data_IF_273489404270
#
_entry.id   IF_273489404270
#
_cell.length_a   1.000
_cell.length_b   1.000
_cell.length_c   1.000
_cell.angle_alpha   90.00
_cell.angle_beta   90.00
_cell.angle_gamma   90.00
#
_symmetry.space_group_name_H-M   'P 1'
#
loop_
_entity.id
_entity.type
_entity.pdbx_description
1 polymer ?
#
# COMPACT_ATOMS: atom_id res chain seq x y z
N UNK A 1 48.54 -5.31 -53.49
CA UNK A 1 48.38 -5.91 -52.62
C UNK A 1 47.17 -5.97 -51.82
N UNK A 2 46.50 -7.17 -51.13
CA UNK A 2 45.66 -7.52 -50.37
C UNK A 2 45.99 -6.77 -49.12
N UNK A 3 44.83 -6.13 -48.55
CA UNK A 3 45.31 -5.70 -47.06
C UNK A 3 44.03 -5.07 -46.41
N UNK A 4 43.32 -6.51 -45.79
CA UNK A 4 42.53 -6.64 -45.23
C UNK A 4 42.30 -7.10 -43.50
N UNK A 5 42.44 -6.08 -42.37
CA UNK A 5 42.46 -5.90 -40.98
C UNK A 5 41.45 -5.82 -40.81
N UNK A 6 41.79 -7.11 -39.48
CA UNK A 6 40.25 -8.00 -38.93
C UNK A 6 39.23 -6.98 -37.67
N UNK A 7 38.32 -7.32 -37.66
CA UNK A 7 37.53 -7.13 -36.66
C UNK A 7 38.07 -7.75 -35.52
N UNK A 8 38.08 -7.76 -34.19
CA UNK A 8 37.50 -8.56 -32.85
C UNK A 8 36.91 -7.41 -31.93
N UNK A 9 35.91 -8.02 -31.23
CA UNK A 9 35.09 -7.07 -30.08
C UNK A 9 34.78 -8.32 -29.23
N UNK A 10 35.66 -8.72 -27.98
CA UNK A 10 35.55 -9.78 -27.37
C UNK A 10 36.20 -9.68 -26.08
N UNK A 11 35.30 -8.73 -24.73
CA UNK A 11 35.16 -8.96 -23.38
C UNK A 11 33.92 -8.39 -22.77
N UNK A 12 33.78 -6.84 -22.73
CA UNK A 12 33.26 -6.43 -21.73
C UNK A 12 31.57 -7.00 -21.82
N UNK A 13 31.29 -7.28 -23.18
CA UNK A 13 29.73 -7.12 -23.54
C UNK A 13 29.30 -8.82 -22.80
N UNK A 14 30.25 -9.48 -22.24
CA UNK A 14 29.72 -10.67 -21.70
C UNK A 14 29.32 -10.25 -20.26
N UNK A 15 30.41 -9.80 -19.41
CA UNK A 15 30.35 -9.00 -17.98
C UNK A 15 28.53 -8.56 -18.01
N UNK A 16 28.72 -7.87 -18.72
CA UNK A 16 27.32 -6.56 -18.88
C UNK A 16 26.04 -7.60 -18.93
N UNK A 17 26.32 -8.55 -19.72
CA UNK A 17 24.86 -9.59 -20.06
C UNK A 17 24.54 -10.69 -18.86
N UNK A 18 25.62 -10.63 -18.49
CA UNK A 18 25.63 -11.42 -16.87
C UNK A 18 24.94 -10.84 -15.85
N UNK A 19 25.12 -9.80 -15.68
CA UNK A 19 24.64 -8.70 -14.83
C UNK A 19 23.55 -8.26 -15.22
N UNK A 20 22.93 -8.01 -16.22
CA UNK A 20 21.76 -7.57 -16.83
C UNK A 20 20.81 -9.24 -16.45
N UNK A 21 21.34 -9.85 -16.22
CA UNK A 21 20.75 -11.18 -16.58
C UNK A 21 20.34 -11.73 -14.94
N UNK A 22 21.26 -11.40 -14.14
CA UNK A 22 21.27 -11.55 -12.40
C UNK A 22 20.06 -10.06 -11.98
N UNK A 23 20.77 -9.36 -12.67
CA UNK A 23 19.53 -8.02 -11.87
C UNK A 23 17.79 -8.17 -12.31
N UNK A 24 17.89 -8.66 -13.87
CA UNK A 24 16.43 -8.97 -13.97
C UNK A 24 15.53 -10.55 -13.04
N UNK A 25 16.44 -11.01 -13.00
CA UNK A 25 15.87 -12.10 -12.21
C UNK A 25 15.41 -12.17 -10.98
N UNK A 26 16.24 -10.53 -9.98
CA UNK A 26 15.62 -10.01 -8.85
C UNK A 26 14.65 -9.44 -9.36
N UNK A 27 14.10 -9.06 -10.05
CA UNK A 27 13.13 -8.03 -10.61
C UNK A 27 11.95 -8.98 -10.65
N UNK A 28 11.87 -10.23 -11.02
CA UNK A 28 11.02 -11.29 -11.02
C UNK A 28 10.48 -12.07 -10.17
N UNK A 29 11.17 -12.09 -9.33
CA UNK A 29 10.61 -12.87 -7.73
C UNK A 29 9.73 -11.61 -6.96
N UNK A 30 9.36 -10.59 -7.15
CA UNK A 30 9.08 -9.47 -6.48
C UNK A 30 7.07 -9.58 -6.75
N UNK A 31 7.25 -9.51 -7.96
CA UNK A 31 5.45 -9.85 -8.81
C UNK A 31 5.12 -11.26 -8.44
N UNK A 32 5.93 -11.99 -8.43
CA UNK A 32 5.85 -13.58 -8.22
C UNK A 32 5.03 -13.55 -6.82
N UNK A 33 5.76 -13.27 -5.87
CA UNK A 33 5.09 -13.44 -4.32
C UNK A 33 3.57 -11.99 -4.46
N UNK A 34 3.83 -10.99 -4.71
CA UNK A 34 2.43 -10.35 -4.67
C UNK A 34 0.86 -11.10 -5.32
N UNK A 35 1.51 -11.71 -6.63
CA UNK A 35 0.59 -12.53 -6.91
C UNK A 35 -0.31 -14.26 -5.84
N UNK A 36 0.75 -14.51 -5.18
CA UNK A 36 0.73 -15.65 -4.73
C UNK A 36 -0.73 -15.44 -3.27
N UNK A 37 -0.40 -14.17 -2.80
CA UNK A 37 -0.75 -14.03 -0.89
C UNK A 37 -1.30 -12.75 -1.19
N UNK A 38 -1.84 -12.25 -2.06
CA UNK A 38 -2.80 -10.93 -1.74
C UNK A 38 -3.71 -11.15 -3.00
N UNK A 39 -4.86 -11.69 -2.55
CA UNK A 39 -6.04 -11.77 -3.02
C UNK A 39 -6.65 -10.60 -3.54
N UNK A 40 -6.89 -10.01 -4.41
CA UNK A 40 -7.51 -8.76 -5.15
C UNK A 40 -8.50 -8.45 -4.65
N UNK A 41 -8.70 -7.44 -3.71
CA UNK A 41 -10.22 -7.20 -2.78
C UNK A 41 -11.17 -6.92 -4.00
N UNK A 42 -12.16 -7.95 -3.90
CA UNK A 42 -13.34 -7.62 -4.41
C UNK A 42 -14.21 -6.64 -3.78
N UNK A 43 -14.65 -5.40 -3.92
CA UNK A 43 -14.77 -3.84 -3.58
C UNK A 43 -16.32 -4.88 -3.32
N UNK A 44 -16.63 -5.30 -1.93
CA UNK A 44 -18.00 -5.49 -1.84
C UNK A 44 -19.04 -4.30 -1.52
N UNK A 45 -20.15 -4.73 -2.34
CA UNK A 45 -20.96 -3.52 -3.16
C UNK A 45 -21.86 -3.19 -2.21
N UNK A 46 -21.61 -3.20 -0.53
CA UNK A 46 -22.10 -2.89 0.58
C UNK A 46 -22.66 -1.50 1.09
N UNK A 47 -22.68 -0.32 -0.55
CA UNK A 47 -22.42 0.86 -0.10
C UNK A 47 -24.00 0.94 -1.89
N UNK A 48 -24.80 -0.05 -1.50
CA UNK A 48 -25.58 0.09 -2.51
C UNK A 48 -26.70 1.25 -2.38
N UNK A 49 -26.38 2.06 -1.04
CA UNK A 49 -27.16 3.83 -1.02
C UNK A 49 -26.01 4.44 -1.67
N UNK A 50 -26.88 5.28 -2.30
CA UNK A 50 -25.93 6.46 -3.25
C UNK A 50 -25.62 7.73 -2.56
N UNK A 51 -24.52 8.01 -2.30
CA UNK A 51 -23.85 8.96 -1.32
C UNK A 51 -25.17 10.42 -1.43
N UNK A 52 -25.20 11.23 -0.82
CA UNK A 52 -25.98 12.06 -0.74
C UNK A 52 -25.56 13.43 -1.74
N UNK A 53 -24.34 13.35 -1.87
CA UNK A 53 -23.28 14.55 -2.69
C UNK A 53 -23.93 13.96 -4.37
N UNK A 54 -24.30 12.55 -4.34
CA UNK A 54 -24.22 12.46 -5.94
C UNK A 54 -25.34 12.22 -6.51
N UNK A 55 -25.81 13.34 -7.26
CA UNK A 55 -26.91 13.61 -8.23
C UNK A 55 -26.50 13.15 -9.61
N UNK A 56 -28.05 12.77 -10.77
CA UNK A 56 -27.88 12.01 -11.58
C UNK A 56 -26.78 12.71 -12.80
N UNK A 57 -26.72 13.92 -12.90
CA UNK A 57 -25.33 14.76 -13.62
C UNK A 57 -24.31 14.40 -13.36
N UNK A 58 -23.98 14.16 -12.63
CA UNK A 58 -22.06 13.80 -11.87
C UNK A 58 -22.27 12.53 -11.67
N UNK A 59 -23.12 11.52 -11.61
CA UNK A 59 -22.78 10.46 -12.40
C UNK A 59 -22.61 10.38 -13.87
N UNK A 60 -23.32 10.81 -14.78
CA UNK A 60 -23.25 10.91 -16.05
C UNK A 60 -21.74 11.54 -16.12
N UNK A 61 -21.04 12.29 -15.36
CA UNK A 61 -19.55 13.01 -15.44
C UNK A 61 -18.96 11.83 -15.12
N UNK A 62 -19.35 11.06 -13.85
CA UNK A 62 -18.47 10.02 -13.68
C UNK A 62 -18.05 8.95 -14.89
N UNK A 63 -19.15 8.45 -15.71
CA UNK A 63 -19.60 7.82 -16.66
C UNK A 63 -18.87 8.08 -18.08
N UNK A 64 -18.56 9.73 -17.98
CA UNK A 64 -18.23 10.15 -19.64
C UNK A 64 -16.59 10.03 -19.16
N UNK A 65 -15.99 10.38 -17.54
CA UNK A 65 -14.61 9.95 -17.31
C UNK A 65 -14.03 8.48 -17.34
N UNK A 66 -14.98 7.36 -17.06
CA UNK A 66 -14.37 6.20 -17.63
C UNK A 66 -14.54 5.82 -19.09
N UNK A 67 -15.30 6.34 -20.22
CA UNK A 67 -15.55 6.33 -21.87
C UNK A 67 -14.27 6.45 -21.82
N UNK A 68 -14.02 8.09 -21.67
CA UNK A 68 -12.47 8.99 -22.20
C UNK A 68 -11.37 8.03 -21.55
N UNK A 69 -11.42 7.25 -20.44
CA UNK A 69 -10.21 6.30 -20.09
C UNK A 69 -10.51 4.84 -20.95
N UNK A 70 -11.59 4.62 -21.62
CA UNK A 70 -11.76 3.33 -22.63
C UNK A 70 -10.64 3.68 -23.69
N UNK A 71 -11.19 4.74 -24.37
CA UNK A 71 -11.03 5.86 -25.42
C UNK A 71 -9.50 5.42 -25.45
N UNK A 72 -8.81 6.63 -24.69
CA UNK A 72 -7.78 7.12 -24.29
C UNK A 72 -6.63 5.56 -24.31
N UNK A 73 -6.67 4.26 -23.79
CA UNK A 73 -6.24 3.38 -23.77
C UNK A 73 -6.25 2.66 -24.86
N UNK A 74 -7.78 3.11 -25.89
CA UNK A 74 -7.33 2.48 -27.85
C UNK A 74 -7.18 3.11 -28.61
N UNK A 75 -6.27 4.43 -27.87
CA UNK A 75 -5.45 4.84 -28.99
C UNK A 75 -6.99 6.03 -29.58
N UNK A 76 -7.87 6.04 -29.41
CA UNK A 76 -9.26 7.17 -29.79
C UNK A 76 -9.60 8.49 -29.42
N UNK A 77 -8.93 8.64 -28.47
CA UNK A 77 -8.92 9.81 -27.45
C UNK A 77 -7.47 10.17 -26.96
N UNK A 78 -7.24 12.07 -27.33
CA UNK A 78 -6.28 12.36 -27.61
C UNK A 78 -5.79 12.56 -25.98
N UNK A 79 -4.67 12.23 -25.37
CA UNK A 79 -4.31 12.78 -23.38
C UNK A 79 -4.76 13.87 -23.11
N UNK A 80 -4.84 15.05 -23.91
CA UNK A 80 -5.22 16.37 -23.74
C UNK A 80 -6.88 16.32 -23.17
N UNK A 81 -7.50 15.91 -24.03
CA UNK A 81 -8.95 15.75 -23.96
C UNK A 81 -9.04 14.89 -22.83
N UNK A 82 -8.57 13.31 -22.69
CA UNK A 82 -8.86 12.32 -21.10
C UNK A 82 -8.63 13.09 -19.84
N UNK A 83 -7.51 14.25 -20.41
CA UNK A 83 -6.87 14.62 -18.63
C UNK A 83 -7.69 16.09 -18.29
N UNK A 84 -8.45 16.97 -19.53
CA UNK A 84 -9.43 17.65 -19.31
C UNK A 84 -10.37 16.94 -18.76
N UNK A 85 -11.06 16.35 -19.54
CA UNK A 85 -12.42 15.56 -19.08
C UNK A 85 -12.47 14.84 -17.48
N UNK A 86 -11.13 14.38 -16.87
CA UNK A 86 -10.68 14.24 -15.62
C UNK A 86 -10.86 15.09 -14.95
N UNK A 87 -9.84 16.10 -15.03
CA UNK A 87 -10.40 17.62 -14.07
C UNK A 87 -11.37 18.03 -13.92
N UNK A 88 -12.68 18.21 -15.12
CA UNK A 88 -13.53 18.62 -15.18
C UNK A 88 -14.70 17.74 -14.46
N UNK A 89 -14.11 16.69 -14.69
CA UNK A 89 -15.19 15.70 -13.47
C UNK A 89 -14.55 15.48 -12.09
N UNK A 90 -13.59 15.09 -11.79
CA UNK A 90 -12.72 15.86 -10.53
C UNK A 90 -13.36 16.72 -9.82
N UNK A 91 -13.31 18.19 -10.12
CA UNK A 91 -13.60 19.57 -9.99
C UNK A 91 -15.58 19.41 -9.36
N UNK A 92 -16.64 18.68 -10.47
CA UNK A 92 -17.58 19.06 -10.05
C UNK A 92 -17.81 18.13 -8.81
N UNK A 93 -17.20 16.93 -8.94
CA UNK A 93 -17.52 15.92 -7.51
C UNK A 93 -16.70 16.40 -6.31
N UNK A 94 -15.49 17.78 -6.43
CA UNK A 94 -15.73 17.83 -5.17
C UNK A 94 -16.26 18.75 -4.99
N UNK A 95 -16.93 19.79 -5.49
CA UNK A 95 -18.23 21.23 -5.35
C UNK A 95 -19.43 20.67 -5.01
N UNK A 96 -19.38 18.95 -5.70
CA UNK A 96 -21.03 18.38 -4.78
C UNK A 96 -20.92 18.16 -3.44
N UNK A 97 -19.68 17.92 -3.41
CA UNK A 97 -19.29 16.90 -1.96
C UNK A 97 -19.10 18.37 -0.70
N UNK A 98 -18.52 19.01 -1.12
CA UNK A 98 -18.19 20.86 -0.67
C UNK A 98 -19.65 21.15 -0.16
N UNK A 99 -20.65 21.25 -1.10
CA UNK A 99 -22.24 22.00 -1.17
C UNK A 99 -22.82 20.84 -0.03
N UNK A 100 -22.90 19.23 -0.35
CA UNK A 100 -23.59 18.93 0.80
C UNK A 100 -23.00 19.22 2.15
N UNK A 101 -21.47 19.24 1.89
CA UNK A 101 -20.90 19.46 3.85
C UNK A 101 -21.83 20.52 4.14
N UNK A 102 -21.53 21.64 3.34
CA UNK A 102 -22.39 23.28 3.59
C UNK A 102 -23.34 23.10 4.18
N UNK A 103 -24.43 22.48 3.25
CA UNK A 103 -25.67 21.85 3.65
C UNK A 103 -25.80 21.67 5.31
N UNK A 104 -25.18 20.44 5.29
CA UNK A 104 -25.31 19.52 6.56
C UNK A 104 -24.76 20.71 7.73
N UNK A 105 -23.90 21.11 7.14
CA UNK A 105 -23.20 22.23 8.64
C UNK A 105 -24.47 23.37 8.82
N UNK A 106 -25.13 24.14 7.74
CA UNK A 106 -26.12 24.93 8.06
C UNK A 106 -27.14 24.10 8.85
N UNK A 107 -27.99 22.66 8.45
CA UNK A 107 -28.79 22.28 8.75
C UNK A 107 -28.77 21.44 10.20
N UNK A 108 -27.43 21.93 10.93
CA UNK A 108 -27.16 20.86 11.68
C UNK A 108 -28.52 21.39 13.37
N UNK A 109 -28.67 22.39 13.40
CA UNK A 109 -29.54 23.03 14.28
C UNK A 109 -30.82 22.01 14.20
N UNK A 110 -30.91 21.87 12.86
CA UNK A 110 -32.77 21.43 12.93
C UNK A 110 -32.58 20.06 12.74
N UNK A 111 -31.53 19.12 12.15
CA UNK A 111 -31.47 17.94 11.62
C UNK A 111 -29.55 17.39 12.37
N UNK A 112 -29.51 17.32 13.32
CA UNK A 112 -28.57 17.34 14.03
C UNK A 112 -28.05 15.50 13.55
N UNK A 113 -28.88 14.66 13.62
CA UNK A 113 -29.14 13.30 13.24
C UNK A 113 -28.33 13.20 11.53
N UNK A 114 -28.79 13.71 10.89
CA UNK A 114 -28.23 13.96 9.42
C UNK A 114 -26.77 14.17 9.50
N UNK A 115 -26.19 15.03 9.86
CA UNK A 115 -24.61 15.73 10.08
C UNK A 115 -23.70 14.20 10.84
N UNK A 116 -24.31 14.01 12.28
CA UNK A 116 -24.16 13.18 12.99
C UNK A 116 -23.87 11.40 12.14
N UNK A 117 -24.66 11.16 11.50
CA UNK A 117 -24.58 10.28 10.02
C UNK A 117 -23.61 10.11 9.39
N UNK A 118 -23.59 11.42 8.86
CA UNK A 118 -22.57 11.70 8.01
C UNK A 118 -21.23 11.41 8.24
N UNK A 119 -20.81 12.16 9.74
CA UNK A 119 -20.07 12.25 10.24
C UNK A 119 -19.25 10.63 10.40
N UNK A 120 -20.45 9.46 11.16
CA UNK A 120 -19.50 8.15 10.84
C UNK A 120 -19.68 7.42 10.01
N UNK A 121 -20.00 7.84 9.03
CA UNK A 121 -20.32 7.60 7.63
C UNK A 121 -18.69 7.60 6.82
N UNK A 122 -18.73 8.63 7.21
CA UNK A 122 -16.94 9.20 7.19
C UNK A 122 -15.62 8.56 7.59
N UNK A 123 -16.23 8.12 8.92
CA UNK A 123 -15.25 7.52 9.89
C UNK A 123 -15.34 6.48 9.98
N UNK A 124 -15.74 5.57 9.21
CA UNK A 124 -15.83 4.00 8.71
C UNK A 124 -15.08 3.74 7.66
N UNK A 125 -13.74 3.35 8.51
CA UNK A 125 -12.42 2.73 7.72
C UNK A 125 -12.84 1.55 7.31
N UNK A 126 -12.94 1.38 5.83
CA UNK A 126 -13.21 -0.11 4.94
C UNK A 126 -12.02 -1.12 5.30
N UNK A 127 -11.81 -1.60 5.86
CA UNK A 127 -10.43 -2.07 6.22
C UNK A 127 -10.88 -3.41 7.28
N UNK A 128 -11.46 -4.66 6.38
CA UNK A 128 -11.27 -5.54 6.45
C UNK A 128 -10.14 -6.25 5.60
N UNK A 129 -8.65 -6.92 5.76
CA UNK A 129 -8.31 -7.80 4.83
C UNK A 129 -8.61 -8.48 4.52
N UNK A 130 -8.98 -8.97 3.04
CA UNK A 130 -9.33 -9.76 2.02
C UNK A 130 -8.83 -11.00 2.52
N UNK A 131 -9.81 -12.10 1.80
CA UNK A 131 -8.56 -13.22 1.97
C UNK A 131 -7.93 -13.73 1.74
N UNK A 132 -6.46 -14.32 2.36
CA UNK A 132 -5.71 -14.51 2.38
C UNK A 132 -5.56 -15.74 2.40
N UNK A 133 -4.18 -16.53 1.43
CA UNK A 133 -3.75 -17.69 1.35
C UNK A 133 -2.95 -18.06 2.77
N UNK A 134 -3.41 -18.90 3.43
CA UNK A 134 -2.42 -19.24 4.28
C UNK A 134 -1.05 -20.41 3.75
N UNK A 135 0.06 -20.88 4.39
CA UNK A 135 0.97 -21.70 3.75
C UNK A 135 0.28 -22.60 3.05
N UNK A 136 -0.95 -23.71 3.93
CA UNK A 136 -0.91 -24.68 3.39
C UNK A 136 -1.62 -24.46 1.62
N UNK A 137 -2.47 -23.49 1.07
CA UNK A 137 -2.81 -22.59 0.22
C UNK A 137 -4.18 -22.69 0.40
N UNK A 138 -5.10 -22.87 1.64
CA UNK A 138 -6.18 -22.36 2.12
C UNK A 138 -6.78 -20.96 2.14
N UNK A 139 -8.04 -20.67 1.62
CA UNK A 139 -8.44 -19.46 1.73
C UNK A 139 -9.12 -18.99 3.11
N UNK A 140 -7.96 -18.26 3.55
CA UNK A 140 -8.66 -17.56 5.43
C UNK A 140 -9.50 -16.40 4.97
N UNK A 141 -10.59 -16.45 5.46
CA UNK A 141 -11.90 -15.66 5.42
C UNK A 141 -11.94 -14.99 6.78
N UNK A 142 -11.45 -15.52 7.81
CA UNK A 142 -11.68 -15.27 8.74
C UNK A 142 -10.80 -14.02 9.82
N UNK A 143 -10.79 -13.10 10.61
CA UNK A 143 -9.73 -12.25 10.91
C UNK A 143 -8.67 -13.12 11.75
N UNK A 144 -8.54 -13.67 12.85
CA UNK A 144 -8.07 -13.92 13.53
C UNK A 144 -7.02 -14.93 13.02
N UNK A 145 -7.50 -15.93 12.04
CA UNK A 145 -6.24 -16.47 11.34
C UNK A 145 -5.58 -15.62 10.15
N UNK A 146 -6.57 -14.31 9.60
CA UNK A 146 -5.58 -13.64 8.91
C UNK A 146 -4.23 -13.10 9.67
N UNK A 147 -4.68 -12.83 10.92
CA UNK A 147 -3.51 -12.37 11.87
C UNK A 147 -2.31 -13.12 12.29
N UNK A 148 -2.60 -14.33 12.28
CA UNK A 148 -1.75 -15.33 12.08
C UNK A 148 -0.68 -15.12 11.16
N UNK A 149 -1.53 -15.62 9.74
CA UNK A 149 -1.09 -15.63 8.60
C UNK A 149 0.00 -14.47 8.09
N UNK A 150 -0.10 -13.63 8.72
CA UNK A 150 0.65 -12.41 8.57
C UNK A 150 1.57 -11.77 9.32
N UNK A 151 1.15 -12.51 10.60
CA UNK A 151 2.43 -12.84 11.88
C UNK A 151 3.28 -13.99 11.43
N UNK A 152 3.02 -14.68 10.94
CA UNK A 152 4.36 -16.04 10.49
C UNK A 152 4.69 -15.03 9.25
N UNK A 153 4.37 -14.67 8.21
CA UNK A 153 5.03 -13.92 6.92
C UNK A 153 6.26 -12.90 7.76
N UNK A 154 5.45 -12.18 8.41
CA UNK A 154 6.01 -11.03 9.36
C UNK A 154 7.70 -11.71 9.92
N UNK A 155 7.23 -12.54 10.92
CA UNK A 155 8.44 -13.35 11.40
C UNK A 155 9.50 -14.20 10.35
N UNK A 156 8.95 -15.10 9.25
CA UNK A 156 10.20 -15.78 8.28
C UNK A 156 10.57 -14.46 7.72
N UNK A 157 9.92 -13.34 7.80
CA UNK A 157 10.93 -12.54 6.97
C UNK A 157 12.06 -11.61 7.44
N UNK A 158 11.85 -11.89 9.36
CA UNK A 158 13.51 -11.39 10.04
C UNK A 158 14.42 -12.45 10.65
N UNK A 159 13.07 -13.99 10.25
CA UNK A 159 14.23 -15.03 10.78
C UNK A 159 15.26 -15.60 9.73
N UNK A 160 15.20 -15.25 8.62
CA UNK A 160 16.17 -15.72 8.00
C UNK A 160 17.78 -14.76 7.41
N UNK A 161 18.21 -14.71 8.55
CA UNK A 161 19.44 -13.32 8.52
C UNK A 161 20.63 -13.59 9.97
N UNK A 162 19.87 -14.45 11.08
CA UNK A 162 20.32 -14.40 12.45
C UNK A 162 21.17 -15.38 12.56
N UNK A 163 21.19 -16.60 11.60
CA UNK A 163 21.86 -18.47 12.11
C UNK A 163 23.20 -18.26 11.47
N UNK A 164 23.31 -16.86 10.82
CA UNK A 164 24.66 -16.50 10.33
C UNK A 164 25.41 -15.64 11.65
N UNK A 165 24.98 -15.27 12.61
CA UNK A 165 25.59 -14.64 13.58
C UNK A 165 26.26 -15.33 14.77
N UNK A 166 25.18 -16.28 14.83
CA UNK A 166 24.76 -16.65 16.06
C UNK A 166 25.84 -17.72 16.02
N UNK A 167 26.68 -18.60 15.10
CA UNK A 167 27.72 -19.63 15.01
C UNK A 167 29.43 -18.68 15.98
N UNK A 168 29.70 -17.40 15.59
CA UNK A 168 30.34 -16.62 16.28
C UNK A 168 30.50 -16.49 17.61
N UNK A 169 29.19 -16.54 18.86
CA UNK A 169 29.21 -16.51 19.84
C UNK A 169 28.79 -17.46 20.86
N UNK A 170 29.36 -18.46 20.25
CA UNK A 170 29.76 -19.72 21.11
C UNK A 170 31.21 -19.68 21.74
N UNK A 171 31.71 -18.76 22.07
CA UNK A 171 32.37 -18.44 23.40
C UNK A 171 32.47 -17.52 24.61
N UNK A 172 32.04 -18.09 25.55
CA UNK A 172 32.46 -16.75 26.60
C UNK A 172 31.28 -16.04 27.19
N UNK A 173 30.50 -15.40 27.65
CA UNK A 173 30.67 -15.46 29.60
C UNK A 173 29.66 -16.34 30.16
N UNK A 174 29.83 -16.38 30.86
CA UNK A 174 29.76 -16.70 32.52
C UNK A 174 28.97 -16.14 33.20
N UNK A 175 27.51 -16.04 33.55
CA UNK A 175 26.65 -14.79 34.00
C UNK A 175 26.27 -15.23 35.55
N UNK A 176 27.22 -15.18 36.32
CA UNK A 176 26.98 -15.46 37.88
C UNK A 176 28.00 -14.09 38.51
N UNK A 177 27.51 -13.54 38.91
CA UNK A 177 28.01 -12.11 39.96
C UNK A 177 28.51 -11.11 39.40
N UNK A 178 26.71 -10.35 39.38
CA UNK A 178 26.99 -8.96 39.13
C UNK A 178 26.05 -8.60 39.91
N UNK A 179 26.38 -8.26 41.15
CA UNK A 179 25.15 -7.34 42.29
C UNK A 179 25.03 -6.35 41.56
N UNK A 180 23.82 -5.68 42.03
CA UNK A 180 23.05 -4.34 41.28
C UNK A 180 23.95 -2.82 42.43
N UNK A 181 24.51 -2.14 41.37
CA UNK A 181 24.36 -0.71 41.75
C UNK A 181 23.89 -0.03 42.72
N UNK A 182 24.36 0.26 43.83
CA UNK A 182 23.79 1.08 44.91
C UNK A 182 23.06 2.35 44.40
N UNK A 183 21.63 3.01 44.86
CA UNK A 183 21.04 4.38 44.11
C UNK A 183 22.06 5.44 45.22
N UNK A 184 22.12 6.33 44.39
CA UNK A 184 22.83 7.22 45.46
C UNK A 184 21.61 8.71 45.34
N UNK A 185 21.66 8.58 46.48
CA UNK A 185 20.26 10.17 46.89
C UNK A 185 21.30 11.12 46.99
N UNK A 186 21.01 12.51 46.01
CA UNK A 186 21.36 13.65 46.17
C UNK A 186 20.52 14.76 46.07
N UNK A 187 20.62 15.52 47.78
CA UNK A 187 20.20 16.29 48.19
C UNK A 187 19.29 17.87 47.66
N UNK A 188 18.56 18.44 47.89
CA UNK A 188 17.89 19.99 47.27
C UNK A 188 18.67 20.56 48.07
N UNK A 189 19.30 22.11 47.45
CA UNK A 189 19.77 23.58 48.36
C UNK A 189 18.76 24.67 48.03
N UNK A 190 18.07 24.77 48.48
CA UNK A 190 17.67 26.26 48.25
C UNK A 190 18.52 27.67 48.87
N UNK A 191 18.38 28.88 48.20
CA UNK A 191 18.89 30.03 48.97
C UNK A 191 19.68 30.92 47.80
N UNK A 192 19.46 32.08 47.89
CA UNK A 192 19.38 33.13 48.11
C UNK A 192 18.58 34.12 46.83
#
# INVERSE_FOLDING_TARGET
MSGRVAEAPGSSTKAVAIELSRVASQDSTVPKTQELHILTKRKSSKNTKRPPWMNKELLGKVKQKKEAYRGWKQGQVAWEEYRETVRAAREQVRKAKALTEITLARDVKDNKKSFYRYVIDKRRTRENVGPLRNETGDLVTQDMEKAEVLNDFFASVFTGKYLNRTAQVAEGRDWENAEPPTVGEDQVQEGS
#
